data_IF_972521468494
#
_entry.id   IF_972521468494
#
_cell.length_a   1.000
_cell.length_b   1.000
_cell.length_c   1.000
_cell.angle_alpha   90.00
_cell.angle_beta   90.00
_cell.angle_gamma   90.00
#
_symmetry.space_group_name_H-M   'P 1'
#
loop_
_entity.id
_entity.type
_entity.pdbx_description
1 polymer ?
#
# COMPACT_ATOMS: atom_id res chain seq x y z
N UNK A 1 -0.03 11.93 14.95
CA UNK A 1 -1.02 10.90 15.88
C UNK A 1 -0.37 9.53 14.74
N UNK A 2 -0.30 8.54 15.15
CA UNK A 2 0.22 7.65 14.07
C UNK A 2 -0.16 7.11 12.54
N UNK A 3 0.92 6.79 12.04
CA UNK A 3 -0.40 6.69 10.60
C UNK A 3 0.05 5.58 10.36
N UNK A 4 -1.19 4.61 9.12
CA UNK A 4 -0.63 3.33 8.30
C UNK A 4 -1.04 3.87 6.81
N UNK A 5 0.25 2.92 6.82
CA UNK A 5 0.39 2.59 4.94
C UNK A 5 -0.37 1.28 4.50
N UNK A 6 -1.56 1.13 3.68
CA UNK A 6 -1.87 0.50 2.78
C UNK A 6 -1.01 -0.15 1.71
N UNK A 7 -0.38 -1.20 1.81
CA UNK A 7 0.38 -1.58 0.51
C UNK A 7 -0.52 -1.80 -1.08
N UNK A 8 -0.63 -1.71 -1.95
CA UNK A 8 -1.40 -2.11 -3.23
C UNK A 8 -2.30 -3.18 -3.22
N UNK A 9 -2.09 -4.23 -2.24
CA UNK A 9 -3.00 -5.61 -2.48
C UNK A 9 -3.94 -5.13 -0.97
N UNK A 10 -3.81 -4.34 -0.59
CA UNK A 10 -4.94 -3.55 0.59
C UNK A 10 -5.46 -2.51 0.17
N UNK A 11 -5.27 -1.93 -0.96
CA UNK A 11 -5.54 -0.88 -1.33
C UNK A 11 -6.66 -1.17 -2.86
N UNK A 12 -6.66 -2.01 -3.67
CA UNK A 12 -7.42 -3.09 -4.32
C UNK A 12 -8.32 -3.71 -3.80
N UNK A 13 -8.12 -5.05 -2.55
CA UNK A 13 -9.04 -5.41 -1.98
C UNK A 13 -10.15 -3.89 -1.45
N UNK A 14 -9.82 -2.88 -0.61
CA UNK A 14 -10.92 -1.91 -0.27
C UNK A 14 -11.53 -1.80 -0.96
N UNK A 15 -11.22 -1.16 -2.58
CA UNK A 15 -12.14 -0.75 -3.13
C UNK A 15 -13.22 -1.62 -4.30
N UNK A 16 -12.36 -2.87 -4.06
CA UNK A 16 -13.29 -4.33 -4.97
C UNK A 16 -13.77 -4.81 -3.99
N UNK A 17 -15.32 -4.32 -4.10
CA UNK A 17 -16.36 -5.35 -2.94
C UNK A 17 -16.72 -6.58 -3.42
N UNK A 18 -16.09 -7.13 -4.38
CA UNK A 18 -16.47 -8.74 -5.01
C UNK A 18 -14.68 -9.38 -4.46
N UNK A 19 -13.64 -9.00 -4.03
CA UNK A 19 -12.43 -9.29 -3.41
C UNK A 19 -12.70 -10.17 -2.57
N UNK A 20 -11.98 -11.17 -2.40
CA UNK A 20 -12.03 -11.72 -0.96
C UNK A 20 -11.99 -11.09 0.68
N UNK A 21 -10.92 -10.89 -0.02
CA UNK A 21 -10.10 -9.45 1.07
C UNK A 21 -11.22 -8.46 1.73
N UNK A 22 -12.03 -7.64 0.84
CA UNK A 22 -12.68 -6.68 0.64
C UNK A 22 -12.84 -6.34 2.24
N UNK A 23 -13.90 -7.17 3.06
CA UNK A 23 -14.15 -6.56 4.06
C UNK A 23 -13.32 -6.97 5.04
N UNK A 24 -12.38 -7.38 4.80
CA UNK A 24 -10.78 -7.38 5.84
C UNK A 24 -10.43 -5.94 5.87
N UNK A 25 -9.82 -5.79 4.43
CA UNK A 25 -8.97 -4.54 4.57
C UNK A 25 -10.36 -3.43 4.50
N UNK A 26 -11.50 -2.82 3.73
CA UNK A 26 -11.88 -1.51 4.32
C UNK A 26 -12.71 -1.75 5.88
N UNK A 27 -12.47 -2.87 6.67
CA UNK A 27 -12.80 -2.85 7.84
C UNK A 27 -11.58 -2.53 8.46
N UNK A 28 -10.39 -2.97 8.20
CA UNK A 28 -9.37 -2.19 9.19
C UNK A 28 -8.99 -1.17 8.84
N UNK A 29 -9.17 -0.41 7.81
CA UNK A 29 -8.92 1.12 7.58
C UNK A 29 -9.76 1.83 8.04
N UNK A 30 -11.41 1.70 8.32
CA UNK A 30 -12.18 2.12 8.68
C UNK A 30 -12.18 2.60 10.09
N UNK A 31 -11.43 1.31 11.10
CA UNK A 31 -11.16 1.32 12.18
C UNK A 31 -10.36 2.15 12.52
N UNK A 32 -9.11 2.26 11.60
CA UNK A 32 -7.98 3.20 12.20
C UNK A 32 -8.27 4.51 11.84
N UNK A 33 -9.05 5.00 10.74
CA UNK A 33 -9.41 6.10 10.51
C UNK A 33 -10.54 6.56 11.93
N UNK A 34 -11.16 6.19 12.42
CA UNK A 34 -11.53 6.19 13.58
C UNK A 34 -11.21 6.37 14.46
N UNK A 35 -10.05 5.88 14.91
CA UNK A 35 -9.29 5.86 16.19
C UNK A 35 -8.02 6.86 15.29
N UNK A 36 -8.49 7.63 14.87
CA UNK A 36 -8.06 9.08 14.18
C UNK A 36 -6.41 8.71 14.30
N UNK A 37 -6.11 7.50 13.10
CA UNK A 37 -4.49 7.49 12.96
C UNK A 37 -5.09 8.13 11.71
N UNK A 38 -3.57 8.78 11.10
CA UNK A 38 -3.96 9.13 9.33
C UNK A 38 -3.22 7.87 8.11
N UNK A 39 -4.28 8.11 7.43
CA UNK A 39 -3.75 7.21 6.35
C UNK A 39 -3.00 8.00 5.37
N UNK A 40 -1.60 7.38 5.24
CA UNK A 40 -0.59 7.75 4.44
C UNK A 40 -0.31 6.67 2.97
N UNK A 41 -0.43 7.56 1.67
CA UNK A 41 0.06 6.31 0.48
C UNK A 41 1.39 6.95 -0.03
N UNK A 42 1.93 5.75 -0.29
CA UNK A 42 2.81 5.02 -1.10
C UNK A 42 2.21 5.78 -2.38
N UNK A 43 2.58 6.82 -3.38
CA UNK A 43 2.52 6.95 -4.38
C UNK A 43 2.68 6.15 -5.74
N UNK A 44 3.80 5.37 -5.47
CA UNK A 44 4.05 3.60 -6.22
C UNK A 44 2.61 3.16 -5.97
N UNK A 45 2.36 2.16 -4.49
CA UNK A 45 1.30 2.09 -4.45
C UNK A 45 0.01 2.22 -5.53
N UNK A 46 -0.52 3.46 -5.06
CA UNK A 46 -1.47 4.30 -6.03
C UNK A 46 -1.23 4.28 -7.97
N UNK A 47 -0.55 3.93 -8.23
CA UNK A 47 0.12 3.74 -9.82
C UNK A 47 -0.18 2.29 -9.87
N UNK A 48 0.04 1.66 -9.21
CA UNK A 48 0.36 0.17 -9.35
C UNK A 48 -1.33 0.29 -8.83
N UNK A 49 -1.90 -0.10 -8.28
CA UNK A 49 -3.16 -0.20 -8.06
C UNK A 49 -4.65 0.17 -9.04
N UNK A 50 -3.65 1.60 -9.61
CA UNK A 50 -4.25 2.22 -10.78
C UNK A 50 -4.22 1.07 -12.32
N UNK A 51 -3.02 0.69 -12.01
CA UNK A 51 -2.44 -0.52 -12.81
C UNK A 51 -3.73 -1.82 -12.84
N UNK A 52 -3.45 -2.28 -11.85
CA UNK A 52 -4.31 -3.60 -11.59
C UNK A 52 -5.39 -3.14 -11.86
N UNK A 53 -5.93 -2.17 -11.15
CA UNK A 53 -7.75 -2.13 -11.28
C UNK A 53 -8.28 -1.76 -13.14
N UNK A 54 -7.91 -1.30 -13.69
CA UNK A 54 -7.67 -1.32 -15.22
C UNK A 54 -7.11 -2.67 -15.98
N UNK A 55 -6.41 -3.65 -15.62
CA UNK A 55 -6.21 -4.68 -16.25
C UNK A 55 -7.04 -5.39 -15.87
N UNK A 56 -7.30 -5.90 -14.84
CA UNK A 56 -8.01 -7.11 -14.40
C UNK A 56 -9.24 -7.80 -15.55
N UNK A 57 -9.37 -9.49 -14.85
CA UNK A 57 -10.03 -9.58 -16.45
C UNK A 57 -11.54 -9.14 -16.19
N UNK A 58 -12.17 -9.61 -17.20
CA UNK A 58 -13.68 -9.17 -17.75
C UNK A 58 -14.27 -10.50 -15.93
N UNK A 59 -15.51 -10.07 -15.46
CA UNK A 59 -16.17 -8.69 -15.18
C UNK A 59 -15.95 -7.85 -14.46
N UNK A 60 -14.26 -8.13 -13.67
CA UNK A 60 -14.21 -7.00 -12.84
C UNK A 60 -12.73 -5.62 -13.05
N UNK A 61 -12.86 -5.94 -14.68
CA UNK A 61 -12.22 -4.72 -14.80
C UNK A 61 -12.86 -3.20 -15.13
N UNK A 62 -11.91 -2.40 -14.06
CA UNK A 62 -12.79 -0.93 -14.13
C UNK A 62 -12.38 -0.57 -15.36
N UNK A 63 -13.20 1.05 -15.71
CA UNK A 63 -12.59 1.95 -16.90
C UNK A 63 -11.64 2.59 -16.36
N UNK A 64 -10.95 3.52 -17.10
CA UNK A 64 -10.13 4.55 -16.70
C UNK A 64 -10.34 5.35 -15.61
N UNK A 65 -11.69 6.32 -15.91
CA UNK A 65 -12.22 6.76 -15.57
C UNK A 65 -12.91 6.47 -14.16
N UNK A 66 -13.50 5.33 -14.02
CA UNK A 66 -14.14 4.44 -12.98
C UNK A 66 -12.80 4.55 -11.72
N UNK A 67 -11.49 4.05 -12.47
CA UNK A 67 -10.45 3.58 -11.42
C UNK A 67 -10.41 4.93 -10.94
N UNK A 68 -9.72 6.30 -11.56
CA UNK A 68 -9.11 7.34 -11.39
C UNK A 68 -10.53 8.30 -10.25
N UNK A 69 -11.54 7.77 -10.15
CA UNK A 69 -13.03 8.31 -9.75
C UNK A 69 -12.75 7.31 -8.05
N UNK A 70 -12.90 6.40 -7.38
CA UNK A 70 -12.44 5.54 -6.72
C UNK A 70 -11.39 5.88 -6.20
N UNK A 71 -10.04 5.88 -7.08
CA UNK A 71 -8.79 5.80 -6.00
C UNK A 71 -8.74 7.19 -5.64
N UNK A 72 -8.86 8.56 -6.35
CA UNK A 72 -9.59 9.51 -5.84
C UNK A 72 -10.17 9.53 -4.39
N UNK A 73 -11.61 9.17 -4.52
CA UNK A 73 -12.62 9.19 -3.61
C UNK A 73 -11.80 8.91 -1.96
N UNK A 74 -11.37 7.34 -2.44
CA UNK A 74 -10.93 6.40 -0.77
C UNK A 74 -9.56 7.24 -0.52
N UNK A 75 -8.61 7.48 -1.31
CA UNK A 75 -7.28 7.73 -0.93
C UNK A 75 -6.71 8.90 -1.05
N UNK A 76 -6.91 9.33 -2.41
CA UNK A 76 -6.08 11.07 -2.29
C UNK A 76 -6.99 12.29 -1.59
N UNK A 77 -8.41 12.16 -1.41
CA UNK A 77 -8.88 13.09 -0.91
C UNK A 77 -9.03 12.89 0.67
N UNK A 78 -8.33 12.64 1.40
CA UNK A 78 -7.59 12.29 2.81
C UNK A 78 -6.73 11.27 3.38
N UNK A 79 -5.87 11.11 2.33
CA UNK A 79 -4.49 10.53 2.49
C UNK A 79 -3.36 11.31 2.23
N UNK A 80 -1.98 11.29 3.10
CA UNK A 80 -0.58 12.01 2.61
C UNK A 80 -0.44 11.28 1.80
N UNK A 81 0.16 11.71 0.84
CA UNK A 81 0.50 10.81 -0.15
C UNK A 81 2.32 11.14 -0.25
N UNK A 82 2.80 9.79 0.10
CA UNK A 82 4.03 10.13 -0.16
C UNK A 82 5.21 9.51 -1.50
N UNK A 83 5.93 10.52 -1.54
CA UNK A 83 6.94 10.81 -2.74
C UNK A 83 8.26 10.37 -2.61
N UNK A 84 8.99 9.50 -2.97
CA UNK A 84 10.33 9.61 -3.11
C UNK A 84 11.28 10.14 -3.67
N UNK A 85 11.95 10.82 -3.34
CA UNK A 85 12.98 11.95 -4.42
C UNK A 85 14.39 10.94 -4.99
N UNK A 86 15.60 11.71 -5.78
CA UNK A 86 16.39 11.06 -6.15
C UNK A 86 17.64 10.30 -5.09
N UNK A 87 17.48 11.10 -4.00
CA UNK A 87 18.33 10.32 -3.15
C UNK A 87 17.96 9.05 -2.63
N UNK A 88 16.69 8.55 -2.51
CA UNK A 88 15.61 8.03 -1.87
C UNK A 88 15.70 6.69 -2.71
N UNK A 89 15.93 6.72 -4.12
CA UNK A 89 15.53 6.11 -5.14
C UNK A 89 17.26 5.38 -5.47
N UNK A 90 18.21 6.04 -5.46
CA UNK A 90 19.42 6.12 -5.50
C UNK A 90 20.05 5.29 -4.32
N UNK A 91 19.38 5.45 -3.26
CA UNK A 91 19.44 4.46 -1.61
C UNK A 91 18.95 2.89 -2.40
N UNK A 92 17.80 3.07 -1.84
CA UNK A 92 17.06 1.98 -2.25
C UNK A 92 17.22 1.05 -3.30
N UNK A 93 18.07 1.20 -4.06
CA UNK A 93 18.67 0.81 -5.52
C UNK A 93 19.52 0.18 -5.12
N UNK A 94 20.60 0.31 -4.66
CA UNK A 94 22.01 0.38 -3.87
C UNK A 94 21.71 -0.74 -3.14
N UNK A 95 20.52 -0.53 -1.86
CA UNK A 95 20.23 -1.52 -0.97
C UNK A 95 19.64 -2.72 -1.43
N UNK A 96 18.65 -2.82 -2.67
CA UNK A 96 18.17 -3.85 -3.21
C UNK A 96 18.82 -5.52 -3.67
N UNK A 97 20.01 -4.68 -3.49
CA UNK A 97 21.49 -5.75 -3.80
C UNK A 97 21.83 -6.53 -2.87
N UNK A 98 21.93 -6.16 -1.49
CA UNK A 98 22.36 -6.34 -0.49
C UNK A 98 20.97 -7.06 0.21
N UNK A 99 19.82 -6.80 0.35
CA UNK A 99 18.67 -7.42 0.64
C UNK A 99 17.81 -8.73 -0.63
N UNK A 100 18.41 -8.83 -1.34
CA UNK A 100 18.12 -9.79 -2.96
C UNK A 100 16.76 -9.62 -3.13
N UNK A 101 16.88 -8.32 -3.08
CA UNK A 101 15.01 -7.80 -3.76
C UNK A 101 15.50 -8.03 -5.52
N UNK A 102 14.60 -8.89 -5.83
CA UNK A 102 14.54 -8.91 -7.61
C UNK A 102 13.31 -8.73 -8.25
N UNK A 103 12.88 -8.25 -9.51
CA UNK A 103 12.02 -8.41 -10.44
C UNK A 103 10.78 -7.83 -9.40
N UNK A 104 9.36 -8.86 -9.28
CA UNK A 104 8.16 -7.94 -8.57
C UNK A 104 8.20 -7.09 -7.88
N UNK A 105 9.20 -8.10 -6.66
CA UNK A 105 9.01 -7.42 -5.08
C UNK A 105 9.89 -6.55 -5.07
N UNK A 106 10.48 -5.56 -6.17
CA UNK A 106 11.24 -3.96 -6.27
C UNK A 106 9.54 -2.98 -6.13
N UNK A 107 8.48 -3.61 -6.40
CA UNK A 107 7.34 -3.20 -6.35
C UNK A 107 7.35 -2.39 -4.70
N UNK A 108 7.12 -3.44 -3.99
CA UNK A 108 7.13 -3.63 -2.41
C UNK A 108 8.28 -3.05 -1.80
N UNK A 109 9.62 -3.63 -2.17
CA UNK A 109 10.58 -2.62 -1.41
C UNK A 109 10.43 -0.89 -1.77
N UNK A 110 10.59 -0.56 -2.74
CA UNK A 110 9.45 0.80 -2.55
C UNK A 110 8.55 1.43 -2.08
N UNK A 111 7.31 0.51 -1.81
CA UNK A 111 6.64 0.96 -1.11
C UNK A 111 7.13 0.70 0.67
N UNK A 112 7.68 0.01 1.05
CA UNK A 112 8.17 -0.25 2.20
C UNK A 112 9.21 0.95 2.36
N UNK A 113 10.14 1.16 1.53
CA UNK A 113 10.63 2.23 1.86
C UNK A 113 10.03 3.93 2.02
N UNK A 114 8.66 4.37 1.23
CA UNK A 114 7.74 4.81 1.49
C UNK A 114 7.66 4.81 3.25
N UNK A 115 7.14 3.80 3.12
CA UNK A 115 6.44 3.36 4.72
C UNK A 115 7.05 4.14 5.79
N UNK A 116 8.54 3.63 5.87
CA UNK A 116 9.95 3.77 6.89
C UNK A 116 9.80 5.35 6.91
N UNK A 117 10.02 5.85 5.42
CA UNK A 117 10.52 7.77 5.12
C UNK A 117 9.10 8.41 5.70
N UNK A 118 7.91 7.95 5.70
CA UNK A 118 7.10 8.68 6.21
C UNK A 118 6.85 8.29 7.71
N UNK A 119 7.49 7.37 8.23
CA UNK A 119 7.70 7.27 9.53
C UNK A 119 6.02 6.21 9.86
N UNK A 120 5.58 5.42 8.88
CA UNK A 120 4.29 4.86 9.38
C UNK A 120 4.09 3.84 10.84
N UNK A 121 3.68 4.51 11.34
CA UNK A 121 3.59 2.88 12.53
C UNK A 121 2.95 1.80 11.99
N UNK A 122 1.97 1.13 10.99
CA UNK A 122 2.00 0.01 10.54
C UNK A 122 2.09 0.47 9.43
N UNK A 123 1.87 -0.96 8.30
CA UNK A 123 2.24 -1.10 6.70
C UNK A 123 1.23 -2.50 6.72
N UNK A 124 0.32 -1.89 6.20
CA UNK A 124 -0.76 -3.21 6.09
C UNK A 124 -0.85 -3.46 4.55
N UNK A 125 -0.88 -5.17 4.59
CA UNK A 125 -0.47 -6.25 3.46
C UNK A 125 -1.18 -7.14 3.52
N UNK A 126 -1.56 -7.90 2.51
CA UNK A 126 -1.95 -9.11 2.44
C UNK A 126 -1.17 -10.39 1.71
N UNK A 127 0.47 -9.37 1.57
CA UNK A 127 1.78 -10.12 0.94
C UNK A 127 2.73 -10.27 2.14
N UNK A 128 2.76 -10.41 3.33
CA UNK A 128 3.05 -10.03 4.63
C UNK A 128 4.87 -10.68 4.11
N UNK A 129 4.62 -12.09 3.63
CA UNK A 129 6.05 -12.72 3.67
C UNK A 129 6.90 -12.17 2.56
N UNK A 130 6.45 -11.05 1.62
CA UNK A 130 7.58 -10.10 0.85
C UNK A 130 7.99 -9.24 1.41
N UNK A 131 7.05 -8.56 2.33
CA UNK A 131 7.47 -7.69 3.50
C UNK A 131 8.52 -8.04 4.55
N UNK A 132 8.60 -9.19 4.65
CA UNK A 132 9.14 -9.62 6.11
C UNK A 132 10.84 -9.66 6.09
N UNK A 133 11.58 -9.72 4.74
CA UNK A 133 12.27 -9.84 4.84
C UNK A 133 13.22 -8.07 4.45
N UNK A 134 12.56 -7.15 4.27
CA UNK A 134 12.96 -5.34 4.40
C UNK A 134 13.28 -5.11 5.96
N UNK A 135 14.12 -4.13 5.87
CA UNK A 135 14.26 -3.38 6.69
C UNK A 135 13.23 -2.70 7.34
N UNK A 136 12.58 -2.45 7.75
CA UNK A 136 11.05 -1.80 8.00
C UNK A 136 11.24 -1.12 9.52
N UNK A 137 12.68 -0.84 10.17
CA UNK A 137 13.21 -0.43 11.48
C UNK A 137 11.87 -0.29 12.24
N UNK A 138 11.13 0.82 12.88
CA UNK A 138 9.74 0.59 13.77
C UNK A 138 7.96 0.46 12.95
N UNK A 139 8.21 0.00 11.81
CA UNK A 139 6.81 0.12 11.10
C UNK A 139 6.48 -1.27 11.22
N UNK A 140 5.36 -1.51 11.77
CA UNK A 140 5.01 -3.09 12.24
C UNK A 140 3.97 -3.43 10.75
N UNK A 141 4.54 -4.44 10.23
CA UNK A 141 3.26 -5.43 9.30
C UNK A 141 2.42 -5.84 9.87
N UNK A 142 0.91 -5.27 9.12
CA UNK A 142 -0.36 -6.42 9.84
C UNK A 142 -0.83 -6.47 8.63
N UNK A 143 -1.28 -7.83 8.72
CA UNK A 143 -2.45 -8.56 7.42
C UNK A 143 -4.26 -7.62 8.64
N UNK A 144 -4.74 -7.39 7.37
CA UNK A 144 -6.25 -6.83 7.68
C UNK A 144 -6.81 -7.79 8.07
N UNK A 145 -7.72 -7.21 9.89
CA UNK A 145 -8.70 -8.72 10.09
C UNK A 145 -7.70 -9.76 10.76
N UNK A 146 -6.18 -9.70 11.15
CA UNK A 146 -6.14 -11.11 12.15
C UNK A 146 -5.64 -9.89 13.05
N UNK A 147 -6.15 -10.84 14.55
CA UNK A 147 -5.80 -10.39 15.61
C UNK A 147 -4.77 -10.21 15.77
N UNK A 148 -4.12 -8.89 16.60
CA UNK A 148 -2.56 -9.34 16.83
C UNK A 148 -2.28 -10.35 17.74
#
# INVERSE_FOLDING_TARGET
MPGFLPDTSVMVAAVCAWHEHHQRAIGEMEQRLAGRESLLIAAPALVEAYAVLTCLPPPHRLSAEHTSAVLGANFLAQGKLIVLEHSDYRALLHDAAFHGVVGGRTYDWVIAVCAVKAKAATLLTFNLRDFVSFPLEEVKLREPGVEP
#
